data_IF_796863092119
#
_entry.id   IF_796863092119
#
_cell.length_a   1.000
_cell.length_b   1.000
_cell.length_c   1.000
_cell.angle_alpha   90.00
_cell.angle_beta   90.00
_cell.angle_gamma   90.00
#
_symmetry.space_group_name_H-M   'P 1'
#
loop_
_entity.id
_entity.type
_entity.pdbx_description
1 polymer ?
#
# COMPACT_ATOMS: atom_id res chain seq x y z
N UNK A 1 32.64 -14.07 17.65
CA UNK A 1 31.56 -14.94 17.70
C UNK A 1 31.89 -16.27 17.26
N UNK A 2 30.82 -17.46 18.37
CA UNK A 2 31.73 -18.79 18.28
C UNK A 2 30.56 -19.22 17.56
N UNK A 3 30.99 -20.30 17.09
CA UNK A 3 29.75 -21.49 16.31
C UNK A 3 29.74 -23.19 16.91
N UNK A 4 28.75 -23.65 17.23
CA UNK A 4 28.59 -24.13 18.36
C UNK A 4 27.55 -25.68 17.57
N UNK A 5 28.04 -27.29 17.81
CA UNK A 5 27.51 -28.13 17.02
C UNK A 5 26.25 -28.35 18.21
N UNK A 6 25.24 -29.30 18.54
CA UNK A 6 24.80 -29.72 19.73
C UNK A 6 24.19 -31.07 18.95
N UNK A 7 23.37 -31.84 19.90
CA UNK A 7 22.87 -32.84 19.92
C UNK A 7 22.27 -33.33 21.06
N UNK A 8 20.73 -33.13 21.69
CA UNK A 8 19.78 -32.95 22.25
C UNK A 8 18.85 -34.17 22.82
N UNK A 9 19.33 -34.83 23.25
CA UNK A 9 18.44 -35.80 23.25
C UNK A 9 17.35 -35.79 24.39
N UNK A 10 15.87 -36.58 24.33
CA UNK A 10 14.93 -36.48 24.97
C UNK A 10 15.00 -37.07 26.23
N UNK A 11 14.88 -35.99 27.39
CA UNK A 11 15.32 -36.80 28.54
C UNK A 11 15.48 -35.42 30.11
N UNK A 12 13.91 -35.41 30.77
CA UNK A 12 14.05 -34.72 31.47
C UNK A 12 14.58 -33.18 32.28
N UNK A 13 14.35 -32.51 30.76
CA UNK A 13 14.16 -31.29 31.05
C UNK A 13 15.86 -30.84 31.12
N UNK A 14 16.90 -31.54 30.64
CA UNK A 14 18.71 -31.20 31.00
C UNK A 14 18.90 -30.09 29.84
N UNK A 15 18.87 -29.04 30.40
CA UNK A 15 19.62 -28.09 29.70
C UNK A 15 20.91 -28.10 29.69
N UNK A 16 21.21 -27.64 27.96
CA UNK A 16 22.44 -27.91 27.82
C UNK A 16 23.33 -26.00 28.27
N UNK A 17 24.30 -26.19 29.43
CA UNK A 17 24.62 -24.97 29.43
C UNK A 17 25.45 -24.96 29.43
N UNK A 18 25.80 -23.49 28.45
CA UNK A 18 27.09 -23.24 27.52
C UNK A 18 27.42 -22.18 28.14
N UNK A 19 29.06 -21.91 28.38
CA UNK A 19 29.69 -21.04 29.27
C UNK A 19 30.44 -19.52 28.25
N UNK A 20 29.62 -18.90 27.52
CA UNK A 20 29.77 -18.27 26.53
C UNK A 20 29.25 -17.11 26.83
N UNK A 21 30.07 -15.96 26.92
CA UNK A 21 30.05 -14.02 26.35
C UNK A 21 29.49 -13.58 25.46
N UNK A 22 28.28 -13.42 25.49
CA UNK A 22 27.77 -12.85 23.97
C UNK A 22 26.63 -11.79 24.36
N UNK A 23 25.90 -11.28 23.66
CA UNK A 23 24.72 -10.26 23.43
C UNK A 23 23.47 -10.92 22.60
N UNK A 24 24.15 -11.89 21.57
CA UNK A 24 23.44 -12.58 20.48
C UNK A 24 23.24 -13.97 20.73
N UNK A 25 22.29 -14.35 20.53
CA UNK A 25 22.12 -16.06 20.22
C UNK A 25 21.09 -16.49 18.52
N UNK A 26 22.39 -16.79 17.68
CA UNK A 26 22.13 -17.38 17.04
C UNK A 26 21.35 -18.99 16.65
N UNK A 27 20.03 -19.52 16.83
CA UNK A 27 19.96 -20.78 16.03
C UNK A 27 19.97 -21.06 14.89
N UNK A 28 21.16 -21.74 13.97
CA UNK A 28 21.47 -21.35 12.76
C UNK A 28 20.26 -22.47 11.94
N UNK A 29 20.87 -23.93 12.20
CA UNK A 29 20.13 -24.88 11.63
C UNK A 29 19.62 -26.14 12.42
N UNK A 30 18.71 -26.98 12.31
CA UNK A 30 18.51 -28.26 12.85
C UNK A 30 18.61 -29.38 12.02
N UNK A 31 19.59 -30.37 12.19
CA UNK A 31 19.39 -31.44 11.39
C UNK A 31 18.40 -32.86 11.03
N UNK A 32 17.89 -32.53 12.20
CA UNK A 32 16.79 -33.92 12.69
C UNK A 32 15.20 -33.19 12.00
N UNK A 33 14.43 -34.05 11.81
CA UNK A 33 13.08 -34.28 10.95
C UNK A 33 12.01 -33.83 12.16
N UNK A 34 11.27 -32.89 12.78
CA UNK A 34 9.89 -33.06 13.64
C UNK A 34 10.14 -31.62 14.05
N UNK A 35 9.42 -31.42 15.69
CA UNK A 35 9.41 -30.12 15.99
C UNK A 35 11.07 -30.16 16.57
N UNK A 36 11.72 -29.15 15.85
CA UNK A 36 13.13 -28.59 15.86
C UNK A 36 13.02 -27.37 16.78
N UNK A 37 11.98 -26.74 17.81
CA UNK A 37 12.48 -25.63 18.75
C UNK A 37 12.88 -25.66 19.86
N UNK A 38 14.29 -25.53 20.12
CA UNK A 38 14.89 -25.11 21.38
C UNK A 38 14.05 -23.88 22.43
N UNK A 39 14.20 -23.98 23.18
CA UNK A 39 13.89 -22.63 24.65
C UNK A 39 15.86 -22.24 24.54
N UNK A 40 15.93 -21.02 24.91
CA UNK A 40 16.75 -20.50 25.02
C UNK A 40 16.53 -19.41 26.25
N UNK A 41 17.07 -19.88 27.15
CA UNK A 41 17.42 -18.55 28.08
C UNK A 41 19.00 -17.84 29.04
N UNK A 42 19.36 -16.82 28.92
CA UNK A 42 20.50 -16.46 29.36
C UNK A 42 20.11 -16.70 30.46
N UNK A 43 21.55 -15.99 31.28
CA UNK A 43 21.71 -15.62 32.89
C UNK A 43 21.29 -14.55 32.66
N UNK A 44 21.06 -13.62 31.82
CA UNK A 44 21.02 -11.90 31.99
C UNK A 44 19.68 -11.87 31.43
N UNK A 45 18.85 -12.65 31.51
CA UNK A 45 17.24 -12.10 30.85
C UNK A 45 16.26 -13.41 30.72
N UNK A 46 15.00 -12.96 30.51
CA UNK A 46 13.97 -13.97 29.81
C UNK A 46 14.64 -15.07 29.15
N UNK A 47 13.64 -16.39 29.40
CA UNK A 47 13.56 -17.29 28.56
C UNK A 47 13.01 -17.10 27.35
N UNK A 48 13.47 -17.73 25.61
CA UNK A 48 12.37 -18.10 24.70
C UNK A 48 12.55 -19.02 23.97
N UNK A 49 12.06 -19.12 23.02
CA UNK A 49 11.76 -20.21 22.08
C UNK A 49 12.04 -19.95 20.76
N UNK A 50 12.83 -20.53 20.15
CA UNK A 50 13.36 -20.21 18.66
C UNK A 50 13.46 -21.80 17.84
N UNK A 51 13.41 -21.30 16.61
CA UNK A 51 13.10 -21.94 15.73
C UNK A 51 14.60 -22.09 14.85
N UNK A 52 14.82 -22.91 14.20
CA UNK A 52 15.93 -22.64 12.96
C UNK A 52 15.88 -21.31 12.37
N UNK A 53 17.25 -20.67 11.68
CA UNK A 53 16.91 -19.03 11.70
C UNK A 53 16.49 -17.99 12.34
N UNK A 54 16.51 -18.56 13.62
CA UNK A 54 16.03 -17.38 14.59
C UNK A 54 16.54 -16.66 15.56
N UNK A 55 16.74 -15.65 15.51
CA UNK A 55 17.62 -15.08 16.60
C UNK A 55 17.26 -14.29 17.92
N UNK A 56 18.02 -14.17 19.02
CA UNK A 56 17.35 -13.42 20.36
C UNK A 56 18.43 -12.71 20.60
N UNK A 57 18.23 -11.30 20.92
CA UNK A 57 19.13 -10.63 21.93
C UNK A 57 18.67 -10.47 23.35
N UNK A 58 19.52 -10.48 24.36
CA UNK A 58 19.05 -9.86 25.56
C UNK A 58 19.40 -8.53 25.86
N UNK A 59 18.75 -7.49 26.43
CA UNK A 59 19.19 -6.40 26.90
C UNK A 59 20.80 -6.22 27.45
N UNK A 60 21.23 -7.41 27.85
CA UNK A 60 22.62 -7.21 28.45
C UNK A 60 23.26 -8.42 28.14
N UNK A 61 24.58 -8.58 27.80
CA UNK A 61 25.19 -9.76 27.34
C UNK A 61 25.36 -10.94 28.84
N UNK A 62 25.01 -11.70 27.88
CA UNK A 62 24.85 -13.11 28.95
C UNK A 62 26.09 -14.01 29.55
N UNK A 63 26.62 -14.06 30.45
CA UNK A 63 27.51 -15.05 30.60
C UNK A 63 27.44 -16.44 30.09
N UNK A 64 26.32 -16.74 30.52
CA UNK A 64 25.78 -18.14 30.25
C UNK A 64 24.65 -18.32 29.67
N UNK A 65 24.39 -19.25 28.97
CA UNK A 65 23.23 -20.11 27.86
C UNK A 65 22.67 -21.50 28.20
N UNK A 66 21.27 -21.24 29.11
CA UNK A 66 21.05 -22.54 28.94
C UNK A 66 19.95 -22.82 27.67
N UNK A 67 19.98 -24.27 27.18
CA UNK A 67 19.58 -24.55 25.97
C UNK A 67 18.83 -25.88 26.51
N UNK A 68 17.64 -25.80 26.21
CA UNK A 68 16.55 -26.81 26.13
C UNK A 68 16.14 -27.20 24.97
N UNK A 69 15.06 -28.88 24.46
CA UNK A 69 14.44 -29.14 23.65
C UNK A 69 13.64 -28.85 23.80
N UNK A 70 12.29 -28.07 23.16
CA UNK A 70 10.66 -27.93 23.58
C UNK A 70 9.99 -29.59 22.96
N UNK A 71 10.72 -30.02 21.63
CA UNK A 71 9.71 -31.79 21.61
C UNK A 71 10.35 -32.44 22.11
N UNK A 72 9.63 -33.48 21.59
CA UNK A 72 10.23 -35.39 22.14
C UNK A 72 11.01 -36.16 21.50
N UNK A 73 11.57 -35.50 20.37
CA UNK A 73 12.64 -35.77 19.10
C UNK A 73 13.98 -35.80 19.31
N UNK A 74 14.97 -36.56 19.37
CA UNK A 74 16.34 -35.95 19.47
C UNK A 74 16.61 -34.73 18.30
N UNK A 75 17.39 -33.97 18.96
CA UNK A 75 17.47 -32.73 18.27
C UNK A 75 19.52 -32.20 18.09
N UNK A 76 19.41 -32.30 17.20
CA UNK A 76 20.76 -31.74 16.70
C UNK A 76 20.87 -31.14 15.87
N UNK A 77 21.87 -29.77 15.74
CA UNK A 77 22.06 -28.51 15.00
C UNK A 77 22.88 -27.52 15.18
N UNK A 78 23.18 -26.84 14.96
CA UNK A 78 24.55 -25.41 14.92
C UNK A 78 23.64 -24.06 15.42
N UNK A 79 24.31 -23.85 16.66
CA UNK A 79 24.12 -22.36 17.15
C UNK A 79 25.15 -21.65 17.38
N UNK A 80 25.28 -19.88 17.04
CA UNK A 80 26.06 -19.30 16.90
C UNK A 80 25.93 -18.30 18.35
N UNK A 81 26.76 -18.12 18.71
CA UNK A 81 26.78 -16.85 20.25
C UNK A 81 28.12 -16.10 19.89
N UNK A 82 27.88 -15.05 20.41
CA UNK A 82 28.87 -13.79 20.47
C UNK A 82 28.28 -12.38 20.63
N UNK A 83 28.90 -11.46 20.70
CA UNK A 83 28.91 -9.90 20.69
C UNK A 83 28.66 -9.39 18.44
N UNK A 84 28.03 -8.30 19.03
CA UNK A 84 28.01 -7.71 17.37
C UNK A 84 26.72 -7.87 16.89
N UNK A 85 26.36 -7.06 15.41
CA UNK A 85 25.30 -7.32 14.36
C UNK A 85 25.87 -8.31 13.96
N UNK A 86 25.29 -9.95 13.71
CA UNK A 86 25.10 -10.70 12.41
C UNK A 86 24.54 -9.59 11.24
N UNK A 87 25.33 -8.49 10.80
CA UNK A 87 25.51 -7.80 9.26
C UNK A 87 26.41 -8.44 8.51
N UNK A 88 25.82 -9.84 7.78
CA UNK A 88 26.94 -10.09 7.16
C UNK A 88 27.34 -9.70 6.68
N UNK A 89 28.44 -9.22 5.87
CA UNK A 89 29.38 -8.86 4.43
C UNK A 89 28.37 -9.33 3.69
N UNK A 90 27.37 -10.45 3.35
CA UNK A 90 26.70 -10.62 2.23
C UNK A 90 25.12 -9.95 2.37
N UNK A 91 24.78 -9.27 3.60
CA UNK A 91 23.52 -8.42 3.43
C UNK A 91 23.62 -7.50 3.08
N UNK A 92 25.27 -6.95 2.10
CA UNK A 92 24.73 -6.06 1.12
C UNK A 92 24.34 -7.10 -0.14
N UNK A 93 24.36 -7.97 -0.36
CA UNK A 93 23.46 -8.62 -1.40
C UNK A 93 22.20 -8.85 -1.01
N UNK A 94 21.59 -7.44 -0.72
CA UNK A 94 20.26 -7.16 -0.90
C UNK A 94 19.70 -8.00 -2.31
N UNK A 95 19.40 -9.55 -1.49
CA UNK A 95 18.37 -9.83 -2.47
C UNK A 95 16.79 -9.66 -1.83
N UNK A 96 16.84 -8.22 -2.53
CA UNK A 96 15.42 -8.07 -2.89
C UNK A 96 14.64 -9.25 -3.41
N UNK A 97 14.17 -10.28 -2.87
CA UNK A 97 12.78 -10.88 -3.35
C UNK A 97 12.50 -10.17 -3.63
N UNK A 98 11.85 -9.69 -5.02
CA UNK A 98 10.76 -10.16 -6.14
C UNK A 98 9.95 -11.04 -5.88
N UNK A 99 9.34 -10.48 -4.28
CA UNK A 99 8.26 -11.32 -4.10
C UNK A 99 6.99 -10.44 -5.02
N UNK A 100 7.36 -10.11 -6.26
CA UNK A 100 6.06 -10.82 -7.39
C UNK A 100 5.38 -12.08 -7.12
N UNK A 101 5.46 -12.17 -5.97
CA UNK A 101 4.07 -13.00 -5.73
C UNK A 101 3.07 -11.87 -5.40
N UNK A 102 2.37 -12.52 -6.52
CA UNK A 102 1.03 -11.18 -6.63
C UNK A 102 -0.05 -12.14 -5.37
N UNK A 103 0.39 -11.47 -3.75
CA UNK A 103 -0.66 -11.89 -3.16
C UNK A 103 -1.77 -10.76 -3.22
N UNK A 104 -2.99 -10.64 -4.17
CA UNK A 104 -3.88 -10.82 -4.15
C UNK A 104 -4.71 -10.71 -3.18
N UNK A 105 -4.37 -9.58 -2.03
CA UNK A 105 -5.08 -9.04 -1.28
C UNK A 105 -6.41 -8.25 -1.44
N UNK A 106 -7.69 -9.22 -1.88
CA UNK A 106 -9.25 -8.14 -2.58
C UNK A 106 -9.31 -7.59 -0.99
N UNK A 107 -9.03 -6.89 -0.77
CA UNK A 107 -9.66 -5.90 0.19
C UNK A 107 -11.25 -5.77 0.13
N UNK A 108 -12.37 -6.64 0.28
CA UNK A 108 -13.91 -6.47 -0.11
C UNK A 108 -14.23 -5.18 0.92
N UNK A 109 -14.70 -4.07 1.23
CA UNK A 109 -15.49 -3.31 2.39
C UNK A 109 -17.00 -3.98 1.56
N UNK A 110 -16.86 -4.92 2.08
CA UNK A 110 -18.88 -4.96 2.23
C UNK A 110 -19.61 -3.95 3.31
N UNK A 111 -20.43 -4.39 3.27
CA UNK A 111 -21.74 -3.91 4.53
C UNK A 111 -21.29 -4.45 5.94
N UNK A 112 -21.05 -5.96 6.01
CA UNK A 112 -20.92 -6.67 7.10
C UNK A 112 -19.41 -6.64 7.48
N UNK A 113 -18.66 -6.26 7.46
CA UNK A 113 -17.21 -6.61 7.54
C UNK A 113 -16.76 -5.51 7.63
N UNK A 114 -17.05 -4.08 8.47
CA UNK A 114 -16.38 -2.99 8.08
C UNK A 114 -15.55 -3.05 9.52
N UNK A 115 -13.66 -3.05 9.27
CA UNK A 115 -12.90 -3.18 9.97
C UNK A 115 -12.93 -1.37 10.71
N UNK A 116 -13.08 -0.92 11.69
CA UNK A 116 -13.15 0.50 12.57
C UNK A 116 -11.44 0.65 12.34
N UNK A 117 -11.16 2.05 11.79
CA UNK A 117 -9.92 2.58 11.86
C UNK A 117 -10.15 3.71 12.72
N UNK A 118 -9.61 3.69 13.98
CA UNK A 118 -9.21 4.64 14.79
C UNK A 118 -8.06 5.35 14.52
N UNK A 119 -7.93 6.71 14.11
CA UNK A 119 -6.67 7.31 13.64
C UNK A 119 -6.30 7.83 15.36
N UNK A 120 -4.97 6.99 15.81
CA UNK A 120 -4.21 7.57 16.75
C UNK A 120 -3.17 9.08 16.59
N UNK A 121 -3.89 10.15 16.58
CA UNK A 121 -3.62 11.43 16.08
C UNK A 121 -1.73 11.98 16.68
N UNK A 122 -1.26 11.01 17.16
CA UNK A 122 0.31 10.65 17.53
C UNK A 122 0.92 9.96 16.60
N UNK A 123 0.27 8.88 15.77
CA UNK A 123 0.86 7.91 15.16
C UNK A 123 0.64 8.51 13.70
N UNK A 124 1.82 9.77 13.04
CA UNK A 124 1.65 10.26 12.05
C UNK A 124 2.55 9.04 11.28
N UNK A 125 1.78 8.11 10.66
CA UNK A 125 2.44 7.64 9.01
C UNK A 125 3.16 8.96 8.22
N UNK A 126 4.11 9.07 8.52
CA UNK A 126 5.40 9.51 7.06
C UNK A 126 4.78 9.02 6.11
N UNK A 127 3.34 9.19 5.66
CA UNK A 127 3.45 8.81 4.14
C UNK A 127 4.10 10.20 3.47
N UNK A 128 5.44 9.81 3.03
CA UNK A 128 5.77 10.25 1.77
C UNK A 128 4.88 10.04 0.92
N UNK A 129 3.56 10.57 1.29
CA UNK A 129 2.64 10.91 -0.35
C UNK A 129 3.17 11.38 -1.30
N UNK A 130 3.21 10.63 -2.13
CA UNK A 130 3.89 11.53 -3.60
C UNK A 130 2.78 12.93 -3.60
N UNK A 131 4.07 13.95 -3.80
CA UNK A 131 3.24 15.46 -3.82
C UNK A 131 2.51 15.29 -4.87
N UNK A 132 1.47 15.19 -4.73
CA UNK A 132 0.24 15.29 -5.39
C UNK A 132 0.54 16.19 -6.40
N UNK A 133 1.12 16.05 -7.54
CA UNK A 133 1.57 17.78 -8.21
C UNK A 133 0.02 18.02 -8.79
N UNK A 134 -0.58 18.98 -8.09
CA UNK A 134 -1.52 19.12 -8.35
C UNK A 134 -1.41 19.91 -10.03
N UNK A 135 -1.39 19.68 -11.19
CA UNK A 135 -0.71 19.81 -12.19
C UNK A 135 -1.99 19.45 -13.39
N UNK A 136 -3.22 20.54 -13.48
CA UNK A 136 -3.91 20.38 -14.68
C UNK A 136 -5.36 21.29 -14.70
N UNK A 137 -5.37 22.73 -13.76
CA UNK A 137 -5.99 23.61 -14.19
C UNK A 137 -6.43 23.54 -15.68
N UNK A 138 -7.32 22.90 -16.35
CA UNK A 138 -7.50 23.23 -17.97
C UNK A 138 -8.22 24.36 -18.00
N UNK A 139 -7.77 24.98 -17.73
CA UNK A 139 -8.86 26.60 -17.85
C UNK A 139 -9.55 26.90 -18.49
N UNK A 140 -9.61 26.27 -20.42
CA UNK A 140 -10.23 27.21 -21.39
C UNK A 140 -10.31 26.12 -22.80
N UNK A 141 -11.25 25.63 -22.50
CA UNK A 141 -11.96 25.01 -24.12
C UNK A 141 -13.30 25.66 -24.69
N UNK A 142 -12.91 25.76 -25.69
CA UNK A 142 -13.70 26.89 -26.83
C UNK A 142 -14.77 25.50 -27.09
N UNK A 143 -15.82 25.39 -26.93
CA UNK A 143 -16.96 24.29 -27.68
C UNK A 143 -17.56 25.17 -28.68
N UNK A 144 -17.40 24.16 -29.96
CA UNK A 144 -17.62 24.56 -31.38
C UNK A 144 -18.86 24.68 -31.36
N UNK A 145 -19.45 24.96 -32.91
CA UNK A 145 -20.87 26.04 -32.98
C UNK A 145 -22.25 24.35 -33.41
N UNK A 146 -21.39 23.39 -33.05
CA UNK A 146 -22.21 21.92 -34.12
C UNK A 146 -23.05 21.23 -33.13
N UNK A 147 -24.10 21.30 -32.94
CA UNK A 147 -24.71 20.15 -31.90
C UNK A 147 -24.22 18.95 -31.78
N UNK A 148 -23.16 18.51 -32.05
CA UNK A 148 -22.15 16.94 -32.03
C UNK A 148 -20.73 17.02 -31.45
N UNK A 149 -20.14 18.60 -31.07
CA UNK A 149 -19.09 18.61 -30.80
C UNK A 149 -18.76 18.01 -29.25
N UNK A 150 -18.40 17.15 -29.64
CA UNK A 150 -18.18 17.01 -27.90
C UNK A 150 -16.47 17.03 -27.52
N UNK A 151 -16.01 17.81 -26.74
CA UNK A 151 -14.93 18.20 -26.20
C UNK A 151 -14.99 17.90 -24.88
N UNK A 152 -13.30 17.12 -24.89
CA UNK A 152 -12.53 16.28 -24.06
C UNK A 152 -11.75 17.05 -23.00
N UNK A 153 -12.24 17.26 -21.72
CA UNK A 153 -12.02 17.92 -20.85
C UNK A 153 -10.51 17.34 -20.14
N UNK A 154 -10.74 15.76 -20.25
CA UNK A 154 -9.62 14.92 -19.37
C UNK A 154 -9.79 13.69 -20.00
N UNK A 155 -8.48 12.96 -20.78
CA UNK A 155 -9.01 11.57 -21.45
C UNK A 155 -8.79 10.71 -20.62
N UNK A 156 -9.27 9.80 -20.62
CA UNK A 156 -9.56 8.40 -19.64
C UNK A 156 -8.15 7.79 -19.62
N UNK A 157 -6.94 7.87 -20.43
CA UNK A 157 -5.54 7.45 -19.94
C UNK A 157 -4.99 8.52 -19.35
N UNK A 158 -5.07 9.78 -19.47
CA UNK A 158 -4.35 10.58 -18.23
C UNK A 158 -5.63 10.85 -17.21
N UNK A 159 -6.73 10.01 -16.78
CA UNK A 159 -7.31 9.53 -15.45
C UNK A 159 -6.98 8.48 -14.94
N UNK A 160 -5.60 8.40 -14.44
CA UNK A 160 -5.36 6.90 -14.06
C UNK A 160 -5.38 6.88 -12.80
N UNK A 161 -5.93 7.15 -11.79
CA UNK A 161 -6.13 7.41 -10.46
C UNK A 161 -7.72 7.87 -9.75
N UNK A 162 -8.15 8.74 -10.75
CA UNK A 162 -9.82 8.94 -10.71
C UNK A 162 -8.91 11.18 -10.47
N UNK A 163 -10.26 11.46 -10.47
CA UNK A 163 -10.30 12.98 -10.99
C UNK A 163 -11.12 13.85 -10.26
N UNK A 164 -10.83 14.89 -9.68
CA UNK A 164 -12.42 15.70 -8.53
C UNK A 164 -12.55 17.09 -10.10
N UNK A 165 -13.64 17.45 -9.88
CA UNK A 165 -13.97 18.18 -10.79
C UNK A 165 -14.63 19.16 -9.42
N UNK A 166 -13.92 20.53 -9.80
CA UNK A 166 -13.82 21.43 -8.34
C UNK A 166 -14.84 22.40 -8.75
N UNK A 167 -14.66 23.07 -10.12
CA UNK A 167 -15.29 23.96 -10.30
C UNK A 167 -15.89 24.35 -11.58
N UNK A 168 -16.93 24.47 -12.02
CA UNK A 168 -17.00 24.54 -13.83
C UNK A 168 -17.80 25.54 -13.83
N UNK A 169 -17.44 26.11 -15.16
CA UNK A 169 -18.35 27.49 -15.43
C UNK A 169 -18.74 27.37 -16.79
N UNK A 170 -19.98 27.78 -17.37
CA UNK A 170 -19.92 27.74 -18.94
C UNK A 170 -20.59 29.33 -19.36
N UNK A 171 -20.26 30.06 -20.48
CA UNK A 171 -20.67 31.23 -20.79
C UNK A 171 -20.83 31.01 -22.54
N UNK A 172 -22.12 31.22 -23.06
CA UNK A 172 -22.23 31.08 -24.32
C UNK A 172 -24.19 31.81 -24.53
N UNK A 173 -24.22 31.70 -25.92
CA UNK A 173 -25.53 32.18 -26.51
C UNK A 173 -26.01 31.19 -26.58
N UNK A 174 -27.47 30.93 -26.27
CA UNK A 174 -27.99 29.53 -26.59
C UNK A 174 -27.54 28.13 -25.98
N UNK A 175 -26.65 28.36 -25.02
CA UNK A 175 -25.68 27.21 -24.61
C UNK A 175 -26.70 26.21 -23.65
N UNK A 176 -27.12 24.91 -24.04
CA UNK A 176 -27.03 23.90 -22.95
C UNK A 176 -25.97 22.95 -23.52
N UNK A 177 -25.51 22.26 -22.43
CA UNK A 177 -24.54 21.22 -22.37
C UNK A 177 -24.67 19.93 -21.55
N UNK A 178 -24.24 18.86 -21.09
CA UNK A 178 -23.80 18.13 -20.16
C UNK A 178 -22.88 17.24 -20.58
N UNK A 179 -21.95 17.50 -18.83
CA UNK A 179 -21.03 17.31 -18.25
C UNK A 179 -20.83 15.71 -18.56
N UNK A 180 -19.97 14.93 -18.80
CA UNK A 180 -20.38 13.33 -18.40
C UNK A 180 -19.48 13.12 -18.09
N UNK A 181 -18.70 11.78 -17.47
CA UNK A 181 -17.84 10.85 -16.94
C UNK A 181 -17.90 9.18 -17.59
N UNK A 182 -17.29 9.63 -18.45
CA UNK A 182 -17.53 8.36 -19.47
C UNK A 182 -15.49 7.42 -19.85
N UNK A 183 -16.06 6.48 -20.12
CA UNK A 183 -14.80 5.34 -20.49
C UNK A 183 -14.35 5.53 -21.86
N UNK A 184 -15.61 5.92 -22.51
CA UNK A 184 -15.08 6.30 -23.97
C UNK A 184 -16.18 7.46 -24.56
N UNK A 185 -15.33 8.16 -25.19
CA UNK A 185 -15.93 9.53 -25.97
C UNK A 185 -17.43 9.39 -26.49
N UNK A 186 -18.18 9.65 -25.51
CA UNK A 186 -19.30 10.26 -25.89
C UNK A 186 -19.65 10.74 -27.56
N UNK A 187 -20.78 10.77 -28.29
CA UNK A 187 -20.84 11.18 -29.80
C UNK A 187 -22.14 11.81 -30.07
N UNK A 188 -23.17 11.69 -28.84
CA UNK A 188 -24.46 12.70 -28.79
C UNK A 188 -24.38 12.75 -27.47
N UNK A 189 -25.54 13.94 -27.20
CA UNK A 189 -26.08 13.97 -26.10
C UNK A 189 -27.67 12.78 -25.52
N UNK A 190 -27.68 12.27 -26.12
CA UNK A 190 -29.04 10.82 -26.31
C UNK A 190 -27.80 9.83 -25.69
N UNK A 191 -26.68 9.58 -25.24
CA UNK A 191 -25.57 8.32 -25.27
C UNK A 191 -25.77 8.28 -23.50
N UNK A 192 -26.62 7.87 -22.90
CA UNK A 192 -27.35 7.72 -21.78
C UNK A 192 -25.99 6.61 -20.92
N UNK A 193 -25.66 5.80 -21.48
CA UNK A 193 -24.37 4.70 -20.82
C UNK A 193 -22.92 6.00 -20.27
N UNK A 194 -23.27 6.91 -19.20
CA UNK A 194 -22.22 7.50 -18.74
C UNK A 194 -22.83 7.77 -16.67
N UNK A 195 -22.27 8.49 -16.08
CA UNK A 195 -22.17 9.34 -15.27
C UNK A 195 -22.42 11.21 -15.59
N UNK A 196 -23.46 11.66 -15.57
CA UNK A 196 -23.87 12.99 -16.10
C UNK A 196 -23.32 13.51 -14.41
N UNK A 197 -22.04 14.36 -14.71
CA UNK A 197 -21.34 15.00 -13.52
C UNK A 197 -22.33 15.99 -13.44
N UNK A 198 -22.47 17.14 -14.74
CA UNK A 198 -23.26 18.33 -14.36
C UNK A 198 -23.88 19.14 -15.43
N UNK A 199 -25.08 19.74 -15.38
CA UNK A 199 -25.54 20.19 -16.40
C UNK A 199 -25.08 22.06 -16.90
N UNK A 200 -24.77 22.05 -17.76
CA UNK A 200 -24.51 23.23 -17.76
C UNK A 200 -25.44 24.28 -18.98
N UNK A 201 -25.49 25.24 -18.68
CA UNK A 201 -25.89 26.48 -19.02
C UNK A 201 -25.87 28.00 -19.41
N UNK A 202 -26.12 28.66 -20.28
CA UNK A 202 -25.74 29.88 -20.78
C UNK A 202 -25.64 30.90 -19.31
N UNK A 203 -25.94 30.57 -17.99
CA UNK A 203 -26.32 31.25 -16.87
C UNK A 203 -25.37 31.87 -16.27
N UNK A 204 -23.64 32.14 -16.91
CA UNK A 204 -22.73 32.40 -16.65
C UNK A 204 -22.47 32.46 -15.25
N UNK A 205 -22.96 31.41 -14.35
CA UNK A 205 -22.81 31.21 -13.08
C UNK A 205 -21.59 29.91 -12.96
N UNK A 206 -20.51 30.10 -11.30
CA UNK A 206 -20.01 28.80 -11.05
C UNK A 206 -21.09 28.16 -11.02
N UNK A 207 -21.21 27.16 -11.88
CA UNK A 207 -22.61 26.19 -11.78
C UNK A 207 -22.72 25.18 -10.64
N UNK A 208 -21.29 24.42 -10.20
CA UNK A 208 -21.80 23.71 -9.34
C UNK A 208 -19.77 24.13 -8.02
N UNK A 209 -19.92 24.12 -7.01
CA UNK A 209 -18.59 24.17 -6.08
C UNK A 209 -18.47 22.57 -4.97
N UNK A 210 -19.60 22.07 -5.55
CA UNK A 210 -19.44 20.79 -5.31
C UNK A 210 -18.43 19.73 -5.67
N UNK A 211 -17.31 19.12 -5.06
CA UNK A 211 -16.32 18.20 -5.32
C UNK A 211 -17.05 17.21 -5.60
N UNK A 212 -16.81 16.89 -6.75
CA UNK A 212 -17.55 15.70 -7.92
C UNK A 212 -16.32 14.57 -8.03
N UNK A 213 -16.16 13.75 -7.55
CA UNK A 213 -15.61 12.62 -8.32
C UNK A 213 -15.89 11.77 -9.50
N UNK A 214 -14.96 11.91 -9.96
CA UNK A 214 -14.84 11.09 -11.07
C UNK A 214 -13.96 9.77 -10.89
N UNK A 215 -14.30 8.66 -10.86
CA UNK A 215 -13.29 7.56 -10.95
C UNK A 215 -12.39 7.25 -12.14
N UNK A 216 -11.10 6.69 -11.68
CA UNK A 216 -10.32 6.09 -12.52
C UNK A 216 -10.55 5.05 -13.90
N UNK A 217 -9.82 5.98 -15.04
CA UNK A 217 -10.16 5.16 -16.46
C UNK A 217 -11.57 5.99 -16.84
N UNK A 218 -12.09 7.08 -16.40
CA UNK A 218 -12.98 7.58 -16.77
C UNK A 218 -12.49 8.89 -17.55
N UNK A 219 -12.94 9.56 -18.65
CA UNK A 219 -12.57 10.83 -19.27
C UNK A 219 -13.74 11.86 -18.96
N UNK A 220 -13.53 13.03 -18.74
CA UNK A 220 -14.35 13.60 -18.85
C UNK A 220 -14.91 14.81 -20.26
N UNK A 221 -16.08 14.79 -20.37
CA UNK A 221 -16.66 15.32 -21.94
C UNK A 221 -17.86 16.23 -21.60
N UNK A 222 -17.95 17.07 -22.34
CA UNK A 222 -18.60 17.84 -22.40
C UNK A 222 -19.59 17.57 -23.76
N UNK A 223 -20.45 17.60 -24.05
CA UNK A 223 -21.62 17.56 -25.35
C UNK A 223 -22.62 18.52 -25.16
N UNK A 224 -22.79 19.91 -26.19
CA UNK A 224 -23.65 20.43 -26.16
C UNK A 224 -25.29 19.76 -26.60
N UNK A 225 -26.10 20.48 -26.43
CA UNK A 225 -27.23 20.17 -27.29
C UNK A 225 -27.80 21.35 -28.26
N UNK A 226 -28.14 21.46 -29.52
CA UNK A 226 -28.56 21.79 -31.02
C UNK A 226 -27.20 22.91 -31.07
N UNK A 227 -27.60 23.81 -31.40
CA UNK A 227 -26.51 24.83 -32.65
C UNK A 227 -26.47 25.95 -31.16
N UNK A 228 -24.96 25.72 -30.58
CA UNK A 228 -24.73 26.46 -29.39
C UNK A 228 -23.24 27.48 -29.80
N UNK A 229 -22.89 28.30 -28.80
CA UNK A 229 -21.40 29.13 -29.70
C UNK A 229 -21.30 29.59 -27.88
N UNK A 230 -20.07 29.01 -27.38
CA UNK A 230 -19.74 29.63 -25.80
C UNK A 230 -18.32 28.84 -25.35
N UNK A 231 -17.85 28.56 -24.46
CA UNK A 231 -16.72 28.88 -23.68
C UNK A 231 -17.09 27.66 -22.56
N UNK A 232 -16.52 26.79 -21.99
CA UNK A 232 -16.67 26.10 -21.01
C UNK A 232 -15.25 25.87 -20.38
N UNK A 233 -15.07 26.25 -19.27
CA UNK A 233 -14.07 26.01 -17.69
C UNK A 233 -14.37 25.13 -16.85
N UNK A 234 -13.57 24.22 -16.42
CA UNK A 234 -13.41 23.44 -15.63
C UNK A 234 -12.33 23.71 -14.73
N UNK A 235 -12.34 23.52 -13.63
CA UNK A 235 -10.94 23.40 -12.61
C UNK A 235 -11.16 21.69 -12.51
N UNK A 236 -9.65 21.47 -12.51
CA UNK A 236 -9.97 19.51 -12.49
C UNK A 236 -8.89 19.47 -11.93
N UNK A 237 -8.63 18.25 -10.90
CA UNK A 237 -7.47 17.57 -9.95
C UNK A 237 -7.10 16.19 -10.27
N UNK A 238 -6.43 15.97 -11.22
CA UNK A 238 -5.95 14.57 -11.41
C UNK A 238 -6.04 13.96 -9.98
N UNK A 239 -6.06 12.88 -9.67
CA UNK A 239 -5.23 12.32 -8.37
C UNK A 239 -4.05 11.21 -8.42
#
# INVERSE_FOLDING_TARGET
MQSYTFNLTPGNGQATTLQTVGNLFVYESATTTGDVRVSVKPDSGGEIILKPGQRFRPAKPAMQWQVRMVGTDPLAGTFIIGEGDFDDANTLNRVTLDASFANNVTVMNDSAHRVPVSLDPNQLLQNSAPIMTYTTAKNKLTVGTASTDVVELLAPTDNLNGAVVEQTYAAGTNFTAYMWAKAVKPTTTSDTAGDVINFLDSSARPIDRTRIKVAAGKGIYVVGSGSYSGIVSALLTVL
#
